data_IF_886285273529
#
_entry.id   IF_886285273529
#
_cell.length_a   1.000
_cell.length_b   1.000
_cell.length_c   1.000
_cell.angle_alpha   90.00
_cell.angle_beta   90.00
_cell.angle_gamma   90.00
#
_symmetry.space_group_name_H-M   'P 1'
#
loop_
_entity.id
_entity.type
_entity.pdbx_description
1 polymer ?
#
# COMPACT_ATOMS: atom_id res chain seq x y z
N UNK A 1 27.06 -60.59 -64.70
CA UNK A 1 26.85 -61.54 -63.92
C UNK A 1 26.37 -60.51 -61.97
N UNK A 2 25.22 -60.12 -62.03
CA UNK A 2 24.45 -59.34 -60.66
C UNK A 2 24.64 -60.12 -59.60
N UNK A 3 25.22 -59.95 -58.61
CA UNK A 3 24.93 -60.11 -56.97
C UNK A 3 23.88 -59.44 -56.62
N UNK A 4 22.70 -60.02 -56.22
CA UNK A 4 21.40 -59.61 -55.18
C UNK A 4 21.73 -59.80 -54.11
N UNK A 5 22.04 -59.29 -53.29
CA UNK A 5 22.30 -58.76 -51.91
C UNK A 5 20.98 -58.91 -50.91
N UNK A 6 19.98 -59.56 -50.43
CA UNK A 6 18.98 -59.53 -49.80
C UNK A 6 19.45 -58.87 -48.49
N UNK A 7 19.21 -57.85 -47.92
CA UNK A 7 19.24 -57.04 -46.58
C UNK A 7 17.50 -57.49 -45.74
N UNK A 8 17.49 -58.38 -44.64
CA UNK A 8 16.65 -58.90 -43.73
C UNK A 8 16.46 -57.61 -43.06
N UNK A 9 15.65 -56.30 -43.07
CA UNK A 9 14.95 -55.73 -41.76
C UNK A 9 14.27 -56.50 -40.68
N UNK A 10 15.03 -56.48 -39.68
CA UNK A 10 14.36 -57.32 -37.94
C UNK A 10 13.39 -55.51 -37.96
N UNK A 11 12.14 -56.07 -37.60
CA UNK A 11 11.24 -55.18 -37.06
C UNK A 11 11.25 -55.41 -35.74
N UNK A 12 11.70 -54.47 -34.89
CA UNK A 12 11.62 -54.12 -33.32
C UNK A 12 10.11 -53.45 -32.62
N UNK A 13 8.81 -54.48 -32.65
CA UNK A 13 8.18 -54.43 -31.74
C UNK A 13 8.19 -53.78 -30.37
N UNK A 14 8.11 -52.03 -30.31
CA UNK A 14 7.94 -51.22 -29.26
C UNK A 14 6.79 -51.68 -28.82
N UNK A 15 6.45 -52.23 -27.83
CA UNK A 15 5.21 -52.60 -26.89
C UNK A 15 5.16 -51.34 -25.99
N UNK A 16 4.49 -49.82 -26.65
CA UNK A 16 3.99 -48.88 -25.77
C UNK A 16 3.35 -49.40 -24.66
N UNK A 17 3.79 -48.88 -23.48
CA UNK A 17 2.88 -49.30 -22.39
C UNK A 17 1.70 -48.31 -21.87
N UNK A 18 1.23 -48.06 -21.57
CA UNK A 18 -0.10 -47.53 -21.39
C UNK A 18 0.40 -46.54 -20.16
N UNK A 19 0.16 -45.13 -20.68
CA UNK A 19 0.72 -44.29 -19.57
C UNK A 19 0.06 -44.25 -18.09
N UNK A 20 0.58 -44.56 -17.14
CA UNK A 20 -0.01 -44.76 -15.88
C UNK A 20 -0.59 -43.57 -15.31
N UNK A 21 -1.88 -43.58 -15.19
CA UNK A 21 -3.04 -42.93 -14.68
C UNK A 21 -2.38 -41.68 -13.66
N UNK A 22 -2.26 -40.97 -13.48
CA UNK A 22 -1.70 -40.07 -13.11
C UNK A 22 -2.76 -39.51 -12.12
N UNK A 23 -3.18 -40.39 -10.91
CA UNK A 23 -4.26 -39.86 -9.86
C UNK A 23 -4.39 -38.10 -9.69
N UNK A 24 -5.41 -37.23 -9.86
CA UNK A 24 -5.24 -35.92 -9.57
C UNK A 24 -4.80 -35.89 -8.31
N UNK A 25 -4.07 -34.77 -8.16
CA UNK A 25 -3.56 -34.55 -6.59
C UNK A 25 -4.96 -34.22 -5.57
N UNK A 26 -4.58 -34.96 -4.62
CA UNK A 26 -6.25 -34.59 -3.49
C UNK A 26 -6.24 -33.49 -3.28
N UNK A 27 -8.02 -33.65 -3.95
CA UNK A 27 -8.37 -31.97 -3.63
C UNK A 27 -8.06 -31.83 -2.34
N UNK A 28 -7.93 -30.54 -2.61
CA UNK A 28 -7.97 -29.81 -0.58
C UNK A 28 -9.43 -29.71 -0.46
N UNK A 29 -10.10 -29.65 0.29
CA UNK A 29 -11.25 -29.90 1.00
C UNK A 29 -11.89 -28.24 0.48
N UNK A 30 -13.13 -27.77 -0.40
CA UNK A 30 -12.94 -26.60 -0.52
C UNK A 30 -13.35 -26.23 0.45
N UNK A 31 -13.11 -25.34 1.79
CA UNK A 31 -13.54 -24.84 2.65
C UNK A 31 -14.85 -23.89 2.22
N UNK A 32 -15.83 -24.43 2.52
CA UNK A 32 -16.84 -23.35 2.19
C UNK A 32 -16.47 -22.03 3.23
N UNK A 33 -16.51 -21.20 3.00
CA UNK A 33 -16.05 -19.82 4.04
C UNK A 33 -16.86 -19.29 4.59
N UNK A 34 -17.65 -20.01 5.66
CA UNK A 34 -19.01 -19.55 6.14
C UNK A 34 -18.56 -18.00 7.21
N UNK A 35 -19.09 -17.25 6.66
CA UNK A 35 -18.50 -15.94 7.47
C UNK A 35 -19.04 -16.35 9.08
N UNK A 36 -18.17 -15.49 10.22
CA UNK A 36 -18.75 -14.86 11.62
C UNK A 36 -19.99 -13.78 11.58
N UNK A 37 -20.71 -13.88 12.07
CA UNK A 37 -21.38 -12.71 12.19
C UNK A 37 -21.54 -12.24 13.91
N UNK A 38 -21.83 -11.25 14.07
CA UNK A 38 -21.96 -10.76 15.54
C UNK A 38 -23.70 -10.97 15.76
N UNK A 39 -23.75 -10.76 16.86
CA UNK A 39 -25.19 -10.88 17.25
C UNK A 39 -26.43 -9.36 17.26
N UNK A 40 -27.11 -9.88 16.56
CA UNK A 40 -28.36 -8.67 16.16
C UNK A 40 -27.53 -7.95 15.13
N UNK A 41 -26.54 -7.88 14.53
CA UNK A 41 -26.17 -7.23 13.21
C UNK A 41 -24.45 -6.45 13.08
N UNK A 42 -24.24 -6.58 14.48
CA UNK A 42 -23.28 -5.93 15.00
C UNK A 42 -22.09 -6.61 14.48
N UNK A 43 -20.95 -5.94 13.91
CA UNK A 43 -19.81 -6.52 13.98
C UNK A 43 -19.37 -7.69 14.90
N UNK A 44 -18.68 -8.92 14.22
CA UNK A 44 -18.32 -9.79 15.23
C UNK A 44 -16.81 -9.41 16.16
N UNK A 45 -17.07 -9.91 17.29
CA UNK A 45 -15.83 -10.11 18.14
C UNK A 45 -15.33 -10.88 18.24
N UNK A 46 -13.58 -10.67 17.68
CA UNK A 46 -13.06 -11.68 17.91
C UNK A 46 -11.57 -11.54 19.09
N UNK A 47 -11.25 -13.02 19.19
CA UNK A 47 -10.09 -12.84 20.06
C UNK A 47 -8.84 -13.01 19.23
N UNK A 48 -7.82 -12.93 19.15
CA UNK A 48 -6.06 -13.00 19.35
C UNK A 48 -5.01 -13.29 19.73
N UNK A 49 -5.36 -14.57 20.68
CA UNK A 49 -4.43 -14.64 22.09
C UNK A 49 -3.48 -15.16 21.10
N UNK A 50 -2.30 -15.20 21.98
CA UNK A 50 -0.74 -16.09 21.54
C UNK A 50 -0.63 -17.10 20.51
N UNK A 51 -0.08 -17.10 19.50
CA UNK A 51 -0.06 -18.40 19.12
C UNK A 51 0.72 -19.71 19.76
N UNK A 52 0.53 -20.46 19.49
CA UNK A 52 1.09 -21.59 20.41
C UNK A 52 2.20 -22.02 19.50
N UNK A 53 3.64 -21.64 20.22
CA UNK A 53 5.08 -22.28 20.17
C UNK A 53 5.08 -23.95 19.80
N UNK A 54 5.29 -24.34 19.04
CA UNK A 54 5.59 -25.84 19.23
C UNK A 54 6.65 -26.25 19.65
N UNK A 55 7.41 -25.14 20.05
CA UNK A 55 8.30 -26.06 20.80
C UNK A 55 9.35 -24.73 22.01
N UNK A 56 9.71 -24.90 23.05
CA UNK A 56 9.91 -23.76 24.02
C UNK A 56 11.31 -22.87 23.89
N UNK A 57 11.87 -23.00 22.35
CA UNK A 57 13.23 -22.01 22.58
C UNK A 57 12.70 -20.64 22.20
N UNK A 58 13.22 -19.87 22.87
CA UNK A 58 13.09 -18.59 22.99
C UNK A 58 12.92 -17.79 21.70
N UNK A 59 13.35 -18.38 20.57
CA UNK A 59 12.58 -17.64 18.88
C UNK A 59 11.25 -18.30 18.70
N UNK A 60 11.60 -19.40 18.72
CA UNK A 60 10.09 -19.77 18.09
C UNK A 60 8.86 -18.96 18.94
N UNK A 61 9.20 -18.98 20.25
CA UNK A 61 8.43 -18.67 21.09
C UNK A 61 8.32 -16.84 20.73
N UNK A 62 9.00 -15.91 20.44
CA UNK A 62 9.30 -14.75 20.06
C UNK A 62 8.45 -14.78 19.09
N UNK A 63 8.78 -15.47 17.65
CA UNK A 63 7.93 -15.45 16.92
C UNK A 63 6.26 -15.47 16.64
N UNK A 64 6.20 -16.90 17.31
CA UNK A 64 4.55 -16.76 17.93
C UNK A 64 4.20 -15.33 18.20
N UNK A 65 4.75 -14.86 19.16
CA UNK A 65 4.44 -13.61 20.09
C UNK A 65 3.87 -12.26 18.78
N UNK A 66 5.17 -12.18 17.88
CA UNK A 66 4.87 -11.36 16.90
C UNK A 66 4.05 -11.23 15.87
N UNK A 67 3.87 -12.64 15.58
CA UNK A 67 2.74 -13.06 14.65
C UNK A 67 1.23 -12.56 14.85
N UNK A 68 1.19 -12.98 16.40
CA UNK A 68 -0.10 -13.17 17.15
C UNK A 68 -0.12 -11.74 17.33
N UNK A 69 0.63 -10.94 17.83
CA UNK A 69 0.87 -9.23 18.01
C UNK A 69 0.48 -8.62 16.92
N UNK A 70 1.08 -8.76 15.72
CA UNK A 70 0.89 -8.16 13.92
C UNK A 70 -0.68 -8.54 13.75
N UNK A 71 -1.22 -9.67 13.85
CA UNK A 71 -2.36 -9.98 13.36
C UNK A 71 -3.26 -9.50 14.00
N UNK A 72 -3.53 -9.43 15.48
CA UNK A 72 -4.19 -8.47 16.07
C UNK A 72 -4.42 -7.30 15.55
N UNK A 73 -3.52 -6.15 15.43
CA UNK A 73 -3.32 -5.10 14.96
C UNK A 73 -3.99 -5.04 13.48
N UNK A 74 -3.03 -5.77 12.75
CA UNK A 74 -4.04 -6.09 11.14
C UNK A 74 -5.41 -5.79 11.22
N UNK A 75 -5.72 -6.82 11.92
CA UNK A 75 -7.52 -7.20 11.65
C UNK A 75 -7.97 -6.04 12.23
N UNK A 76 -7.71 -5.20 13.42
CA UNK A 76 -8.15 -3.88 14.41
C UNK A 76 -8.10 -2.90 13.58
N UNK A 77 -6.99 -2.89 12.62
CA UNK A 77 -6.75 -1.88 11.73
C UNK A 77 -7.87 -1.28 10.29
N UNK A 78 -8.44 -2.63 10.45
CA UNK A 78 -9.50 -2.23 9.19
C UNK A 78 -11.13 -2.00 9.81
N UNK A 79 -11.09 -2.56 11.43
CA UNK A 79 -12.17 -2.14 11.81
C UNK A 79 -13.81 -2.50 11.53
N UNK A 80 -13.70 -3.84 10.82
CA UNK A 80 -14.94 -4.83 10.45
C UNK A 80 -14.61 -5.94 11.49
N UNK A 81 -14.16 -5.29 12.52
CA UNK A 81 -14.55 -6.34 13.42
C UNK A 81 -14.22 -5.58 14.74
N UNK A 82 -14.87 -6.73 16.17
CA UNK A 82 -14.81 -5.75 17.81
C UNK A 82 -13.68 -6.79 17.76
N UNK A 83 -12.84 -6.05 19.13
CA UNK A 83 -12.19 -7.31 19.75
C UNK A 83 -11.86 -7.18 21.17
N UNK A 84 -12.17 -8.44 21.93
CA UNK A 84 -11.80 -8.86 22.90
C UNK A 84 -10.84 -7.78 23.01
N UNK A 85 -10.83 -7.26 24.74
CA UNK A 85 -9.85 -6.21 25.11
C UNK A 85 -8.48 -7.25 25.35
N UNK A 86 -7.34 -7.20 25.30
CA UNK A 86 -6.24 -8.10 25.00
C UNK A 86 -5.63 -8.26 26.46
N UNK A 87 -5.96 -7.67 27.33
CA UNK A 87 -5.78 -7.68 29.28
C UNK A 87 -6.71 -8.86 29.40
N UNK A 88 -7.64 -9.11 29.40
CA UNK A 88 -8.49 -9.79 29.44
C UNK A 88 -8.28 -11.48 29.10
N UNK A 89 -7.02 -11.74 28.52
CA UNK A 89 -6.72 -12.65 28.24
C UNK A 89 -5.77 -13.78 28.45
N UNK A 90 -5.05 -13.12 29.83
CA UNK A 90 -4.54 -13.51 31.25
C UNK A 90 -4.95 -14.58 32.13
N UNK A 91 -6.45 -14.18 32.12
CA UNK A 91 -7.58 -14.86 32.70
C UNK A 91 -7.88 -16.81 31.93
N UNK A 92 -7.70 -16.89 30.38
CA UNK A 92 -8.11 -17.65 29.68
C UNK A 92 -6.63 -18.88 29.99
N UNK A 93 -7.28 -20.02 30.37
CA UNK A 93 -6.14 -21.25 30.14
C UNK A 93 -5.33 -21.44 28.78
N UNK A 94 -3.79 -21.42 29.08
CA UNK A 94 -3.03 -21.33 27.40
C UNK A 94 -3.32 -22.23 26.72
N UNK A 95 -3.73 -22.88 25.68
CA UNK A 95 -3.48 -24.14 25.18
C UNK A 95 -2.44 -24.34 24.64
N UNK A 96 -1.99 -25.59 24.85
CA UNK A 96 -0.37 -26.49 24.93
C UNK A 96 -0.93 -27.19 22.91
N UNK A 97 -2.17 -27.31 22.22
CA UNK A 97 -1.97 -27.55 21.12
C UNK A 97 -3.65 -27.28 20.60
N UNK A 98 -3.90 -26.65 19.41
CA UNK A 98 -5.26 -26.52 18.80
C UNK A 98 -6.64 -27.13 19.37
N UNK A 99 -6.29 -28.73 19.49
CA UNK A 99 -7.31 -29.62 20.15
C UNK A 99 -7.64 -29.01 21.86
N UNK A 100 -6.69 -28.58 22.01
CA UNK A 100 -6.94 -28.18 24.14
C UNK A 100 -7.51 -26.67 23.87
N UNK A 101 -7.77 -26.20 22.59
CA UNK A 101 -8.46 -24.88 22.93
C UNK A 101 -9.53 -24.66 24.01
N UNK A 102 -9.57 -23.73 24.64
CA UNK A 102 -10.93 -23.68 26.28
C UNK A 102 -11.75 -22.75 25.59
N UNK A 103 -12.96 -23.33 24.32
CA UNK A 103 -13.67 -22.49 23.49
C UNK A 103 -14.77 -22.12 24.48
N UNK A 104 -14.88 -22.50 25.78
CA UNK A 104 -15.91 -22.22 26.82
C UNK A 104 -15.73 -20.93 27.21
N UNK A 105 -14.18 -20.54 27.42
CA UNK A 105 -13.81 -19.75 27.99
C UNK A 105 -13.93 -18.35 27.37
N UNK A 106 -13.33 -18.89 26.04
CA UNK A 106 -13.71 -17.49 25.10
C UNK A 106 -15.34 -17.08 24.78
N UNK A 107 -16.00 -18.11 25.09
CA UNK A 107 -17.60 -17.48 24.70
C UNK A 107 -18.08 -16.53 26.14
N UNK A 108 -17.45 -17.09 27.06
CA UNK A 108 -17.85 -16.48 28.49
C UNK A 108 -17.30 -15.00 28.30
N UNK A 109 -16.60 -14.79 27.41
CA UNK A 109 -15.89 -13.50 27.01
C UNK A 109 -16.36 -12.93 25.77
N UNK A 110 -17.98 -13.75 25.62
CA UNK A 110 -18.64 -12.67 24.20
C UNK A 110 -18.13 -12.94 23.25
N UNK A 111 -16.76 -13.94 22.69
CA UNK A 111 -16.09 -14.23 21.40
C UNK A 111 -17.11 -14.83 21.06
N UNK A 112 -17.12 -14.30 19.39
CA UNK A 112 -17.79 -15.04 17.87
C UNK A 112 -16.51 -15.60 17.51
N UNK A 113 -15.31 -15.15 17.00
CA UNK A 113 -14.82 -15.70 16.55
C UNK A 113 -13.30 -15.64 17.23
N UNK A 114 -12.16 -16.54 17.09
CA UNK A 114 -11.13 -16.88 18.12
C UNK A 114 -9.89 -17.02 16.64
N UNK A 115 -9.24 -16.29 16.77
CA UNK A 115 -7.82 -16.71 15.48
C UNK A 115 -6.60 -16.71 16.11
N UNK A 116 -6.74 -18.21 15.67
CA UNK A 116 -5.32 -18.34 16.58
C UNK A 116 -4.43 -19.24 15.81
N UNK A 117 -2.90 -19.84 16.40
CA UNK A 117 -2.42 -21.03 15.14
C UNK A 117 -0.96 -21.49 15.94
N UNK A 118 -0.43 -22.39 15.22
CA UNK A 118 0.42 -22.86 15.62
C UNK A 118 1.89 -22.23 14.99
N UNK A 119 3.11 -22.18 15.76
CA UNK A 119 4.16 -21.47 14.76
C UNK A 119 5.64 -23.16 15.30
N UNK A 120 6.30 -23.60 14.13
CA UNK A 120 6.89 -24.38 14.52
C UNK A 120 8.18 -23.83 13.81
N UNK A 121 9.70 -23.87 14.17
CA UNK A 121 10.57 -23.18 13.82
C UNK A 121 11.53 -24.36 13.35
N UNK A 122 12.21 -25.06 12.35
CA UNK A 122 13.35 -25.99 11.99
C UNK A 122 14.14 -25.34 11.29
N UNK A 123 15.53 -25.41 11.71
CA UNK A 123 16.32 -24.96 11.17
C UNK A 123 15.99 -23.20 10.96
N UNK A 124 16.30 -22.85 9.44
CA UNK A 124 15.96 -21.79 8.81
C UNK A 124 14.64 -21.99 8.08
N UNK A 125 13.95 -23.01 8.64
CA UNK A 125 12.69 -23.30 8.27
C UNK A 125 11.64 -23.18 9.25
N UNK A 126 10.70 -22.14 8.95
CA UNK A 126 9.66 -21.36 9.67
C UNK A 126 8.05 -22.15 9.24
N UNK A 127 7.12 -22.83 10.14
CA UNK A 127 5.91 -23.28 9.59
C UNK A 127 5.02 -22.75 10.51
N UNK A 128 3.81 -21.67 10.06
CA UNK A 128 2.97 -21.27 10.44
C UNK A 128 1.69 -21.43 10.45
N UNK A 129 0.60 -21.90 11.05
CA UNK A 129 -0.44 -22.52 10.88
C UNK A 129 -1.43 -21.61 11.37
N UNK A 130 -2.17 -20.77 10.33
CA UNK A 130 -3.56 -19.86 11.08
C UNK A 130 -4.85 -20.50 10.95
N UNK A 131 -5.58 -20.30 11.91
CA UNK A 131 -6.89 -21.03 11.62
C UNK A 131 -7.77 -19.85 12.47
N UNK A 132 -9.14 -19.26 11.61
CA UNK A 132 -10.04 -18.55 12.88
C UNK A 132 -10.96 -20.14 12.85
N UNK A 133 -11.57 -20.26 14.24
CA UNK A 133 -12.93 -20.50 14.71
C UNK A 133 -13.83 -19.76 15.02
N UNK A 134 -15.11 -20.53 14.59
CA UNK A 134 -16.42 -19.88 15.41
C UNK A 134 -16.32 -20.16 16.56
N UNK A 135 -16.44 -19.48 17.52
CA UNK A 135 -15.98 -19.88 18.90
C UNK A 135 -17.57 -20.64 19.35
N UNK A 136 -18.85 -20.61 19.07
CA UNK A 136 -20.46 -21.39 19.52
C UNK A 136 -20.31 -22.97 18.58
N UNK A 137 -19.94 -22.66 17.87
CA UNK A 137 -19.62 -24.31 17.10
C UNK A 137 -18.13 -24.72 17.20
N UNK A 138 -17.42 -24.23 17.25
CA UNK A 138 -16.32 -24.70 17.94
C UNK A 138 -15.18 -25.38 16.08
N UNK A 139 -16.06 -24.66 15.30
CA UNK A 139 -15.55 -25.41 13.85
C UNK A 139 -14.55 -24.57 13.02
N UNK A 140 -13.64 -24.67 12.66
CA UNK A 140 -12.38 -23.86 11.62
C UNK A 140 -12.96 -23.30 10.68
N UNK A 141 -13.47 -22.26 10.65
CA UNK A 141 -14.21 -21.47 9.48
C UNK A 141 -13.01 -20.56 8.30
N UNK A 142 -12.24 -20.50 8.33
CA UNK A 142 -10.46 -20.18 7.40
C UNK A 142 -9.26 -21.19 8.47
N UNK A 143 -8.62 -21.48 7.15
CA UNK A 143 -7.37 -22.19 7.89
C UNK A 143 -6.28 -22.37 6.52
N UNK A 144 -4.80 -21.69 6.69
CA UNK A 144 -4.12 -21.70 6.16
C UNK A 144 -2.71 -22.26 6.70
N UNK A 145 -1.53 -22.82 5.95
CA UNK A 145 -0.32 -23.37 6.86
C UNK A 145 0.46 -22.41 5.45
N UNK A 146 1.73 -21.90 6.32
CA UNK A 146 2.39 -20.99 5.35
C UNK A 146 3.92 -21.39 5.77
N UNK A 147 5.06 -21.61 4.84
CA UNK A 147 6.34 -22.01 5.05
C UNK A 147 7.55 -20.89 4.29
N UNK A 148 8.45 -21.01 5.46
CA UNK A 148 9.37 -19.85 4.61
C UNK A 148 10.36 -19.24 5.63
N UNK A 149 11.19 -18.15 5.27
CA UNK A 149 12.05 -18.11 6.08
C UNK A 149 11.44 -16.99 7.56
N UNK A 150 12.48 -17.68 8.82
CA UNK A 150 11.86 -17.34 10.01
C UNK A 150 12.17 -15.38 10.20
N UNK A 151 13.02 -15.38 8.68
CA UNK A 151 13.42 -13.38 8.79
C UNK A 151 12.60 -12.12 9.18
N UNK A 152 11.17 -12.61 8.63
CA UNK A 152 10.44 -11.81 8.50
C UNK A 152 8.96 -12.66 8.97
N UNK A 153 8.89 -12.37 10.36
CA UNK A 153 7.25 -13.55 11.03
C UNK A 153 6.36 -12.41 10.72
N UNK A 154 6.52 -11.55 10.87
CA UNK A 154 5.44 -9.98 10.27
C UNK A 154 4.80 -10.44 8.98
N UNK A 155 5.49 -10.86 7.89
CA UNK A 155 5.08 -11.29 6.83
C UNK A 155 3.69 -12.33 7.14
N UNK A 156 4.02 -13.04 7.66
CA UNK A 156 3.11 -14.06 8.05
C UNK A 156 1.78 -13.79 8.53
N UNK A 157 1.75 -13.03 9.45
CA UNK A 157 0.59 -12.23 9.85
C UNK A 157 0.00 -11.56 9.06
N UNK A 158 0.60 -10.22 8.04
CA UNK A 158 -0.32 -10.07 7.09
C UNK A 158 -0.52 -10.42 6.31
N UNK A 159 -0.18 -11.65 5.87
CA UNK A 159 -1.16 -12.44 4.52
C UNK A 159 -2.29 -13.05 5.44
N UNK A 160 -2.21 -13.37 6.45
CA UNK A 160 -3.35 -14.12 7.27
C UNK A 160 -4.10 -12.88 7.29
N UNK A 161 -3.84 -11.97 7.41
CA UNK A 161 -5.09 -10.54 7.90
C UNK A 161 -5.19 -10.18 7.25
N UNK A 162 -5.00 -10.27 5.75
CA UNK A 162 -5.43 -9.79 4.71
C UNK A 162 -6.69 -11.43 3.73
N UNK A 163 -6.12 -12.32 4.15
CA UNK A 163 -6.94 -13.41 3.83
C UNK A 163 -8.11 -13.70 4.46
N UNK A 164 -8.26 -13.26 5.88
CA UNK A 164 -9.32 -13.69 6.99
C UNK A 164 -10.32 -12.56 6.49
N UNK A 165 -9.65 -11.58 5.64
CA UNK A 165 -10.27 -9.99 5.74
C UNK A 165 -11.34 -10.21 4.59
N UNK A 166 -10.54 -10.86 3.23
CA UNK A 166 -11.08 -11.32 2.14
C UNK A 166 -12.29 -12.55 2.57
N UNK A 167 -11.96 -13.22 3.15
CA UNK A 167 -12.59 -14.41 3.30
C UNK A 167 -14.20 -14.35 4.19
N UNK A 168 -13.88 -13.50 4.97
CA UNK A 168 -14.74 -12.61 6.28
C UNK A 168 -15.46 -12.05 5.79
N UNK A 169 -14.93 -11.22 5.08
CA UNK A 169 -15.39 -9.45 4.87
C UNK A 169 -15.63 -9.42 2.95
N UNK A 170 -15.15 -10.01 2.40
CA UNK A 170 -15.42 -9.84 1.09
C UNK A 170 -14.64 -8.66 0.51
N UNK A 171 -13.63 -8.17 1.27
CA UNK A 171 -13.13 -6.89 1.39
C UNK A 171 -11.52 -6.96 1.19
N UNK A 172 -10.19 -6.28 0.29
CA UNK A 172 -9.62 -6.29 0.36
C UNK A 172 -8.63 -5.21 1.32
N UNK A 173 -7.96 -6.29 2.13
CA UNK A 173 -7.03 -5.41 3.42
C UNK A 173 -5.72 -4.65 2.63
N UNK A 174 -5.40 -3.92 3.70
CA UNK A 174 -3.60 -3.20 3.31
C UNK A 174 -2.65 -3.70 3.75
N UNK A 175 -2.88 -4.96 4.65
CA UNK A 175 -1.12 -5.27 5.91
C UNK A 175 -0.20 -5.88 4.78
N UNK A 176 -0.54 -6.08 3.79
CA UNK A 176 0.52 -6.54 2.83
C UNK A 176 1.15 -5.35 1.90
N UNK A 177 0.61 -4.21 1.79
CA UNK A 177 0.96 -2.91 0.98
C UNK A 177 2.12 -2.28 1.93
N UNK A 178 2.48 -1.33 1.07
CA UNK A 178 3.52 -0.42 1.45
C UNK A 178 3.77 1.22 1.40
N UNK A 179 4.34 1.74 2.21
CA UNK A 179 3.99 3.28 1.72
C UNK A 179 5.62 3.53 1.00
N UNK A 180 5.84 4.62 0.50
CA UNK A 180 7.07 5.57 0.19
C UNK A 180 6.84 6.94 1.00
N UNK A 181 7.84 7.24 1.25
CA UNK A 181 7.89 8.47 1.28
C UNK A 181 8.85 9.13 1.77
N UNK A 182 9.42 10.43 1.60
CA UNK A 182 10.90 11.51 1.86
C UNK A 182 10.79 11.40 3.15
N UNK A 183 12.53 11.19 3.52
CA UNK A 183 12.83 11.73 4.85
C UNK A 183 14.46 12.71 4.23
N UNK A 184 14.80 13.08 5.44
CA UNK A 184 16.21 13.67 5.89
C UNK A 184 16.63 13.39 7.31
N UNK A 185 16.44 11.99 7.56
CA UNK A 185 16.85 11.34 8.99
C UNK A 185 17.99 11.05 9.32
N UNK A 186 18.98 10.81 8.01
CA UNK A 186 20.26 10.30 7.72
C UNK A 186 21.07 11.91 8.56
N UNK A 187 20.56 12.76 8.06
CA UNK A 187 21.64 14.39 8.51
C UNK A 187 22.15 14.71 7.37
N UNK A 188 22.24 13.69 6.30
CA UNK A 188 23.12 14.41 5.32
C UNK A 188 23.11 15.86 4.17
N UNK A 189 24.15 16.17 4.34
CA UNK A 189 24.08 17.68 2.87
C UNK A 189 24.35 18.04 2.08
N UNK A 190 23.78 18.39 1.03
CA UNK A 190 24.40 18.63 0.00
C UNK A 190 25.13 19.62 -0.09
N UNK A 191 26.46 19.01 -0.98
CA UNK A 191 27.77 19.19 -1.01
C UNK A 191 27.56 20.73 -2.18
N UNK A 192 28.37 21.47 -2.09
CA UNK A 192 28.14 22.93 -2.80
C UNK A 192 28.52 24.25 -1.83
N UNK A 193 28.69 25.35 -3.13
CA UNK A 193 28.94 26.23 -2.37
C UNK A 193 27.69 27.70 -1.81
N UNK A 194 26.42 27.00 -2.27
CA UNK A 194 25.30 27.34 -2.10
C UNK A 194 24.64 26.75 -1.07
N UNK A 195 24.67 27.40 0.22
CA UNK A 195 23.86 26.58 1.38
C UNK A 195 23.33 25.59 1.44
N UNK A 196 24.41 25.10 2.49
CA UNK A 196 24.21 23.81 3.30
C UNK A 196 22.51 23.32 3.45
N UNK A 197 21.91 22.53 1.87
CA UNK A 197 20.61 22.12 2.30
C UNK A 197 20.74 20.44 2.70
N UNK A 198 19.60 20.50 3.15
CA UNK A 198 18.90 18.92 3.96
C UNK A 198 18.85 17.83 2.52
N UNK A 199 20.01 16.73 2.45
CA UNK A 199 19.67 15.66 1.39
C UNK A 199 18.31 14.81 2.19
N UNK A 200 17.39 15.19 0.83
CA UNK A 200 16.16 14.34 1.43
C UNK A 200 16.12 12.97 0.44
N UNK A 201 15.68 12.08 0.70
CA UNK A 201 16.17 10.55 0.52
C UNK A 201 14.86 9.52 0.22
N UNK A 202 14.22 9.08 -0.72
CA UNK A 202 13.06 8.15 -0.76
C UNK A 202 13.18 6.59 0.19
N UNK A 203 12.27 6.62 1.03
CA UNK A 203 11.88 5.76 1.76
C UNK A 203 10.68 4.72 2.18
N UNK A 204 10.83 3.48 2.02
CA UNK A 204 9.52 2.59 1.96
C UNK A 204 9.76 2.08 3.44
N UNK A 205 8.12 1.79 3.74
CA UNK A 205 8.16 1.11 5.00
C UNK A 205 6.75 0.16 4.98
N UNK A 206 6.58 -0.89 5.71
CA UNK A 206 4.83 -1.45 6.23
C UNK A 206 4.13 -0.60 5.77
N UNK A 207 3.20 -0.91 6.21
CA UNK A 207 1.57 0.10 6.03
C UNK A 207 1.57 0.22 7.56
N UNK A 208 2.00 -0.28 8.21
CA UNK A 208 1.67 0.10 9.40
C UNK A 208 3.05 1.13 10.13
N UNK A 209 4.19 1.66 9.06
CA UNK A 209 5.52 2.21 9.57
C UNK A 209 6.37 1.48 9.91
N UNK A 210 6.31 0.20 9.96
CA UNK A 210 7.38 -0.67 10.56
C UNK A 210 8.46 -1.31 8.99
N UNK A 211 9.55 -1.44 9.62
CA UNK A 211 10.49 -1.97 8.37
C UNK A 211 11.13 -0.61 7.67
N UNK A 212 11.22 0.19 8.23
CA UNK A 212 11.69 1.53 6.99
C UNK A 212 13.06 1.24 6.29
N UNK A 213 12.93 1.09 4.76
CA UNK A 213 14.35 1.07 4.30
C UNK A 213 14.17 2.15 3.20
N UNK A 214 15.66 2.87 3.50
CA UNK A 214 15.92 3.50 2.23
C UNK A 214 15.72 3.32 1.22
N UNK A 215 15.40 3.71 0.13
CA UNK A 215 15.38 3.43 -1.59
C UNK A 215 16.83 3.98 -2.25
N UNK A 216 16.98 5.42 -2.06
CA UNK A 216 17.59 6.02 -3.08
C UNK A 216 19.02 6.40 -1.89
N UNK A 217 20.02 6.59 -2.65
CA UNK A 217 21.36 7.06 -2.29
C UNK A 217 22.28 8.33 -3.09
N UNK A 218 21.45 9.03 -3.64
CA UNK A 218 21.82 10.36 -4.34
C UNK A 218 22.54 11.42 -3.88
N UNK A 219 22.40 11.52 -2.66
CA UNK A 219 23.24 12.38 -1.50
C UNK A 219 22.38 13.79 -2.31
N UNK A 220 21.32 14.15 -2.60
CA UNK A 220 20.39 15.06 -3.24
C UNK A 220 19.04 15.52 -3.08
N UNK A 221 18.51 15.97 -3.25
CA UNK A 221 17.06 16.15 -3.09
C UNK A 221 16.33 14.94 -3.94
N UNK A 222 15.49 14.29 -3.59
CA UNK A 222 14.63 12.86 -4.27
C UNK A 222 13.27 13.10 -3.66
N UNK A 223 12.52 13.57 -3.96
CA UNK A 223 11.67 14.49 -3.49
C UNK A 223 9.91 13.67 -4.44
N UNK A 224 8.60 13.48 -3.90
CA UNK A 224 7.47 13.38 -4.03
C UNK A 224 7.51 11.88 -5.10
N UNK A 225 7.52 10.87 -4.53
CA UNK A 225 7.64 9.46 -4.88
C UNK A 225 6.59 9.00 -5.09
N UNK A 226 6.41 8.42 -5.93
CA UNK A 226 4.91 7.51 -6.77
C UNK A 226 5.14 6.17 -6.90
N UNK A 227 4.16 5.05 -6.28
CA UNK A 227 4.51 3.38 -6.55
C UNK A 227 3.95 3.69 -7.95
N UNK A 228 4.37 2.66 -8.44
CA UNK A 228 3.69 2.15 -9.60
C UNK A 228 2.96 1.69 -9.33
N UNK A 229 1.73 0.94 -10.27
CA UNK A 229 0.52 0.52 -10.29
C UNK A 229 0.75 -1.20 -9.40
N UNK A 230 1.41 -1.51 -9.81
CA UNK A 230 2.17 -2.95 -9.58
C UNK A 230 2.62 -3.25 -8.03
N UNK A 231 3.49 -2.04 -7.37
CA UNK A 231 3.99 -2.26 -6.87
C UNK A 231 5.47 -2.52 -6.85
N UNK A 232 6.41 -2.36 -7.83
CA UNK A 232 7.54 -3.16 -7.61
C UNK A 232 8.72 -2.16 -8.09
N UNK A 233 7.88 -0.48 -8.72
CA UNK A 233 8.99 0.73 -8.62
C UNK A 233 8.31 2.01 -8.02
N UNK A 234 9.15 2.54 -7.73
CA UNK A 234 9.10 3.89 -7.33
C UNK A 234 9.54 5.22 -8.07
N UNK A 235 8.44 5.75 -9.05
CA UNK A 235 9.25 6.91 -9.51
C UNK A 235 9.06 8.54 -8.58
N UNK A 236 10.24 8.89 -9.02
CA UNK A 236 10.20 10.14 -8.21
C UNK A 236 11.27 11.35 -8.86
N UNK A 237 10.87 12.23 -8.39
CA UNK A 237 11.83 13.23 -9.16
C UNK A 237 13.15 13.64 -7.96
N UNK A 238 13.76 13.80 -9.04
CA UNK A 238 15.48 13.72 -8.33
C UNK A 238 16.28 15.02 -9.39
N UNK A 239 17.16 15.78 -8.43
CA UNK A 239 18.12 16.56 -8.55
C UNK A 239 19.57 16.44 -8.90
N UNK A 240 19.45 15.19 -9.21
CA UNK A 240 21.11 14.38 -9.76
C UNK A 240 21.81 14.74 -10.24
N UNK A 241 20.84 15.45 -11.45
CA UNK A 241 21.36 16.06 -12.56
C UNK A 241 21.88 17.23 -13.02
N UNK A 242 21.28 17.99 -11.09
CA UNK A 242 21.68 19.63 -11.25
C UNK A 242 20.32 20.22 -11.56
N UNK A 243 19.17 19.96 -12.64
CA UNK A 243 18.05 20.02 -12.84
C UNK A 243 17.14 18.88 -12.69
N UNK A 244 15.69 19.15 -11.78
CA UNK A 244 14.33 18.34 -11.57
C UNK A 244 14.40 17.72 -13.04
N UNK A 245 14.39 16.46 -12.66
CA UNK A 245 14.15 15.19 -13.68
C UNK A 245 12.96 14.00 -13.08
N UNK A 246 12.21 13.53 -13.32
CA UNK A 246 11.79 11.99 -13.18
C UNK A 246 12.96 10.97 -13.66
N UNK A 247 12.60 10.18 -12.12
CA UNK A 247 13.72 9.10 -12.13
C UNK A 247 12.76 7.84 -11.73
N UNK A 248 12.56 6.33 -11.90
CA UNK A 248 11.74 5.20 -11.60
C UNK A 248 13.31 4.35 -11.03
N UNK A 249 12.98 3.73 -9.72
CA UNK A 249 13.93 2.80 -9.43
C UNK A 249 12.79 1.51 -8.98
N UNK A 250 13.31 0.35 -9.38
CA UNK A 250 12.36 -1.34 -9.17
C UNK A 250 13.67 -1.60 -8.07
N UNK A 251 12.51 -1.86 -7.32
CA UNK A 251 13.14 -2.06 -5.30
C UNK A 251 13.55 -3.26 -5.23
N UNK A 252 13.13 -4.12 -6.54
CA UNK A 252 13.85 -5.83 -6.18
C UNK A 252 14.93 -5.85 -7.10
N UNK A 253 14.82 -5.16 -8.05
CA UNK A 253 16.25 -5.61 -9.12
C UNK A 253 17.20 -4.34 -9.11
N UNK A 254 16.80 -3.61 -7.63
CA UNK A 254 18.13 -2.66 -7.47
C UNK A 254 18.34 -1.56 -8.85
N UNK A 255 17.45 -1.98 -9.53
CA UNK A 255 17.44 -0.93 -11.18
C UNK A 255 17.07 0.47 -10.82
N UNK A 256 17.64 1.70 -11.67
CA UNK A 256 17.18 2.99 -11.22
C UNK A 256 17.34 3.41 -13.04
N UNK A 257 16.42 4.04 -13.67
CA UNK A 257 16.34 4.80 -15.22
C UNK A 257 15.84 5.85 -14.90
N UNK A 258 16.46 6.72 -15.91
CA UNK A 258 15.85 8.37 -15.77
C UNK A 258 14.68 8.01 -17.37
N UNK A 259 13.26 8.73 -16.62
CA UNK A 259 12.34 9.21 -18.01
C UNK A 259 12.68 9.81 -18.84
N UNK A 260 12.42 11.53 -18.14
CA UNK A 260 12.48 12.59 -18.65
C UNK A 260 14.02 13.19 -18.67
N UNK A 261 14.37 13.23 -19.77
CA UNK A 261 15.25 13.51 -20.06
C UNK A 261 15.95 14.79 -21.27
N UNK A 262 17.04 15.68 -20.92
CA UNK A 262 17.46 16.60 -21.68
C UNK A 262 17.11 17.98 -20.09
N UNK A 263 17.39 19.41 -20.62
CA UNK A 263 17.37 20.02 -19.65
C UNK A 263 16.20 21.00 -19.42
N UNK A 264 15.14 20.56 -19.46
CA UNK A 264 14.06 21.01 -19.15
C UNK A 264 13.91 20.42 -17.28
N UNK A 265 12.99 21.08 -16.94
CA UNK A 265 12.60 20.86 -15.58
C UNK A 265 11.43 20.04 -15.49
N UNK A 266 11.48 18.46 -14.96
CA UNK A 266 10.17 17.94 -14.57
C UNK A 266 10.18 17.48 -13.10
N UNK A 267 8.71 17.77 -12.68
CA UNK A 267 8.48 17.54 -11.88
C UNK A 267 7.16 16.65 -11.41
N UNK A 268 6.80 16.16 -9.94
CA UNK A 268 5.58 15.57 -9.50
C UNK A 268 4.94 14.33 -10.53
N UNK A 269 5.64 13.36 -10.57
CA UNK A 269 5.63 12.07 -11.50
C UNK A 269 4.12 12.06 -10.82
N UNK A 270 2.97 11.53 -11.50
CA UNK A 270 1.73 10.41 -11.43
C UNK A 270 2.00 9.24 -12.28
N UNK A 271 1.63 8.19 -11.93
CA UNK A 271 1.80 6.86 -12.88
C UNK A 271 0.51 7.22 -13.36
N UNK A 272 -0.12 6.62 -14.36
CA UNK A 272 -1.04 6.06 -15.05
C UNK A 272 -1.55 4.76 -14.29
N UNK A 273 -3.17 4.57 -14.09
CA UNK A 273 -3.12 3.23 -13.69
C UNK A 273 -3.30 2.00 -14.14
N UNK A 274 -2.61 1.76 -15.35
CA UNK A 274 -2.42 1.12 -16.22
C UNK A 274 -0.44 0.83 -16.04
N UNK A 275 0.09 1.70 -15.78
CA UNK A 275 1.61 1.81 -15.62
C UNK A 275 2.22 1.83 -17.03
N UNK A 276 1.72 2.67 -18.19
CA UNK A 276 2.62 2.46 -19.20
C UNK A 276 2.88 3.93 -19.31
N UNK A 277 2.35 5.10 -18.41
CA UNK A 277 2.21 6.65 -18.86
C UNK A 277 2.75 7.28 -17.49
N UNK A 278 3.45 8.09 -17.70
CA UNK A 278 3.15 9.38 -16.57
C UNK A 278 2.70 10.75 -17.04
N UNK A 279 2.10 11.38 -15.87
CA UNK A 279 1.67 12.74 -16.00
C UNK A 279 2.58 13.04 -14.88
N UNK A 280 2.74 14.51 -15.50
CA UNK A 280 4.11 15.47 -14.80
C UNK A 280 4.00 16.97 -15.25
N UNK A 281 4.58 17.83 -14.31
CA UNK A 281 4.85 19.33 -13.93
C UNK A 281 5.79 19.61 -14.88
N UNK A 282 6.04 20.61 -15.88
CA UNK A 282 7.42 21.51 -16.42
C UNK A 282 7.05 22.48 -16.70
N UNK A 283 7.87 23.59 -16.89
CA UNK A 283 7.69 24.75 -17.04
C UNK A 283 8.84 24.99 -18.32
N UNK A 284 8.40 23.69 -18.81
CA UNK A 284 9.84 24.08 -20.31
C UNK A 284 9.48 24.48 -21.89
N UNK A 285 8.34 25.57 -21.66
CA UNK A 285 7.89 26.76 -22.63
C UNK A 285 8.77 27.87 -22.85
N UNK A 286 9.23 28.06 -21.19
CA UNK A 286 10.11 29.20 -20.70
C UNK A 286 9.46 30.24 -20.84
N UNK A 287 8.16 30.20 -20.52
CA UNK A 287 6.89 31.15 -20.45
C UNK A 287 6.39 31.72 -19.51
N UNK A 288 7.60 31.61 -18.12
CA UNK A 288 6.87 32.05 -16.28
C UNK A 288 5.82 31.55 -16.09
N UNK A 289 5.29 30.01 -16.71
CA UNK A 289 4.18 29.23 -16.45
C UNK A 289 4.62 27.49 -16.33
N UNK A 290 3.78 26.94 -15.58
CA UNK A 290 4.40 25.72 -15.78
C UNK A 290 3.09 24.91 -16.30
N UNK A 291 2.63 23.92 -17.24
CA UNK A 291 1.96 22.54 -17.89
C UNK A 291 2.16 21.63 -17.22
N UNK A 292 1.10 20.73 -17.78
CA UNK A 292 1.28 19.13 -17.51
C UNK A 292 1.16 18.79 -19.05
N UNK A 293 2.30 17.41 -18.75
CA UNK A 293 2.38 16.97 -20.20
C UNK A 293 2.49 15.29 -19.28
N UNK A 294 1.93 14.69 -20.62
CA UNK A 294 2.09 13.09 -20.26
C UNK A 294 3.17 12.57 -21.92
N UNK A 295 3.83 11.25 -20.80
CA UNK A 295 4.62 10.76 -21.32
C UNK A 295 4.66 9.35 -21.12
N UNK A 296 5.19 8.31 -22.50
CA UNK A 296 5.34 7.27 -22.23
C UNK A 296 6.33 6.60 -21.47
N UNK A 297 6.22 5.25 -20.30
CA UNK A 297 7.29 5.27 -19.35
C UNK A 297 8.47 4.94 -19.82
N UNK A 298 8.36 4.63 -21.14
CA UNK A 298 10.13 4.99 -21.92
C UNK A 298 10.95 6.38 -22.14
N UNK A 299 9.62 7.00 -21.95
CA UNK A 299 10.29 8.96 -22.65
C UNK A 299 10.20 9.28 -23.16
N UNK A 300 9.56 7.92 -24.39
CA UNK A 300 8.76 9.01 -25.78
C UNK A 300 7.43 9.06 -25.65
N UNK A 301 7.18 9.48 -26.70
CA UNK A 301 5.44 10.05 -27.00
C UNK A 301 5.10 11.36 -25.93
N UNK A 302 5.85 12.66 -25.56
CA UNK A 302 5.53 13.60 -24.98
C UNK A 302 4.34 14.35 -25.66
N UNK A 303 3.05 14.31 -24.51
CA UNK A 303 2.17 15.23 -25.30
C UNK A 303 2.19 16.12 -24.01
N UNK A 304 1.83 17.58 -24.63
CA UNK A 304 1.25 18.74 -23.63
C UNK A 304 -0.10 18.57 -23.42
N UNK A 305 -0.90 18.52 -21.81
CA UNK A 305 -2.25 17.80 -21.57
C UNK A 305 -2.68 19.30 -21.45
N UNK A 306 -2.32 20.49 -20.28
CA UNK A 306 -2.85 21.79 -20.55
C UNK A 306 -1.52 22.71 -21.37
N UNK A 307 -2.90 24.22 -21.38
CA UNK A 307 -2.27 25.11 -22.23
C UNK A 307 -3.43 25.98 -21.76
N UNK A 308 -2.69 27.14 -20.67
CA UNK A 308 -2.88 27.72 -19.94
C UNK A 308 -1.82 28.34 -19.34
N UNK A 309 -1.78 29.98 -19.38
CA UNK A 309 -0.76 30.69 -18.71
C UNK A 309 -1.35 30.88 -17.16
N UNK A 310 -0.81 29.73 -16.47
CA UNK A 310 -1.20 29.57 -15.23
C UNK A 310 -0.16 28.45 -14.93
N UNK A 311 0.26 28.38 -13.48
CA UNK A 311 0.88 26.99 -12.64
C UNK A 311 0.05 26.20 -12.79
N UNK A 312 0.10 25.06 -13.55
CA UNK A 312 -0.64 24.29 -13.70
C UNK A 312 0.36 22.32 -12.91
N UNK A 313 -0.44 22.33 -11.92
CA UNK A 313 0.57 21.10 -11.46
C UNK A 313 -0.02 20.24 -10.42
N UNK A 314 0.79 19.08 -9.61
CA UNK A 314 0.20 18.22 -8.87
C UNK A 314 -0.83 17.42 -9.40
N UNK A 315 -0.68 16.40 -10.50
CA UNK A 315 -1.27 15.97 -11.51
C UNK A 315 -2.07 14.82 -10.55
N UNK A 316 -2.98 13.84 -10.50
CA UNK A 316 -3.02 12.66 -10.21
C UNK A 316 -4.02 12.25 -11.24
N UNK A 317 -4.40 10.97 -11.30
CA UNK A 317 -4.96 10.02 -12.25
C UNK A 317 -6.00 9.66 -11.82
N UNK A 318 -7.30 9.53 -12.66
CA UNK A 318 -8.65 9.01 -11.81
C UNK A 318 -8.08 7.35 -11.65
N UNK A 319 -8.86 6.78 -11.27
CA UNK A 319 -8.80 4.91 -11.03
C UNK A 319 -9.44 4.23 -12.61
N UNK A 320 -9.71 5.13 -13.29
CA UNK A 320 -9.99 5.01 -15.01
C UNK A 320 -9.20 4.76 -15.78
N UNK A 321 -8.24 5.82 -15.76
CA UNK A 321 -7.32 6.79 -16.41
C UNK A 321 -7.60 7.39 -17.59
N UNK A 322 -8.82 7.87 -17.35
CA UNK A 322 -9.64 8.66 -18.28
C UNK A 322 -9.58 10.26 -18.28
N UNK A 323 -9.20 10.38 -16.63
CA UNK A 323 -9.63 12.08 -16.31
C UNK A 323 -8.19 12.24 -15.53
N UNK A 324 -7.67 13.46 -15.35
CA UNK A 324 -6.37 13.34 -14.18
C UNK A 324 -6.74 15.05 -13.68
N UNK A 325 -6.88 14.58 -12.14
CA UNK A 325 -7.02 15.76 -11.41
C UNK A 325 -5.87 16.54 -11.32
N UNK A 326 -5.46 17.89 -10.72
CA UNK A 326 -4.55 18.58 -10.80
C UNK A 326 -4.87 20.40 -10.24
N UNK A 327 -3.96 20.43 -9.75
CA UNK A 327 -4.09 21.74 -9.22
C UNK A 327 -3.55 23.08 -10.21
N UNK A 328 -4.67 23.83 -10.15
CA UNK A 328 -4.52 25.76 -10.95
C UNK A 328 -4.81 26.73 -10.38
N UNK A 329 -3.48 27.70 -10.53
CA UNK A 329 -4.08 29.14 -9.73
C UNK A 329 -5.09 29.90 -11.11
N UNK A 330 -5.28 29.58 -11.91
CA UNK A 330 -6.31 30.22 -13.27
C UNK A 330 -7.47 31.29 -12.67
N UNK A 331 -7.99 30.90 -11.59
CA UNK A 331 -8.64 31.57 -10.85
C UNK A 331 -8.12 32.59 -9.36
N UNK A 332 -6.72 32.72 -9.34
CA UNK A 332 -5.89 33.67 -9.16
C UNK A 332 -5.32 32.95 -7.30
N UNK A 333 -6.14 32.28 -6.92
CA UNK A 333 -5.70 30.94 -5.86
C UNK A 333 -5.45 29.23 -6.32
N UNK A 334 -4.70 28.80 -6.13
CA UNK A 334 -4.62 27.31 -6.67
C UNK A 334 -5.54 26.52 -6.38
N UNK A 335 -6.30 25.65 -6.88
CA UNK A 335 -7.44 24.51 -7.03
C UNK A 335 -7.75 23.73 -7.86
N UNK A 336 -7.90 22.98 -7.42
CA UNK A 336 -7.88 21.70 -7.76
C UNK A 336 -8.81 21.47 -9.32
N UNK A 337 -8.55 20.82 -10.15
CA UNK A 337 -9.47 20.87 -11.42
C UNK A 337 -9.45 19.30 -11.79
N UNK A 338 -9.91 19.30 -12.92
CA UNK A 338 -9.93 17.74 -13.56
C UNK A 338 -10.46 18.19 -15.27
N UNK A 339 -9.27 17.67 -16.10
CA UNK A 339 -9.06 17.46 -17.15
C UNK A 339 -9.50 16.10 -17.71
N UNK A 340 -10.26 16.42 -19.20
CA UNK A 340 -9.75 14.39 -19.85
C UNK A 340 -8.25 14.16 -20.22
N UNK A 341 -7.87 12.84 -19.92
CA UNK A 341 -6.24 12.46 -20.10
C UNK A 341 -5.72 12.38 -21.49
N UNK A 342 -7.11 12.71 -22.73
CA UNK A 342 -6.57 12.74 -23.89
C UNK A 342 -6.27 14.59 -24.07
N UNK A 343 -6.08 15.32 -23.27
CA UNK A 343 -6.39 16.74 -23.61
C UNK A 343 -7.48 17.42 -24.25
N UNK A 344 -8.49 16.52 -24.48
CA UNK A 344 -9.72 16.92 -24.84
C UNK A 344 -10.71 17.84 -24.04
N UNK A 345 -11.38 18.76 -24.34
CA UNK A 345 -12.12 19.65 -23.61
C UNK A 345 -11.49 20.67 -22.30
N UNK A 346 -12.34 21.95 -21.74
CA UNK A 346 -12.16 22.60 -21.08
C UNK A 346 -11.46 21.36 -19.32
N UNK A 347 -10.89 22.26 -18.78
CA UNK A 347 -10.25 21.76 -17.14
C UNK A 347 -11.73 22.54 -16.12
N UNK A 348 -12.00 21.83 -15.78
CA UNK A 348 -13.44 21.88 -14.90
C UNK A 348 -12.92 21.85 -13.63
N UNK A 349 -13.35 22.84 -12.64
CA UNK A 349 -12.75 23.23 -11.19
C UNK A 349 -13.58 22.38 -10.21
N UNK A 350 -12.91 21.89 -9.47
CA UNK A 350 -13.78 20.97 -8.19
C UNK A 350 -13.87 21.76 -6.96
N UNK A 351 -12.90 22.18 -6.46
CA UNK A 351 -12.86 23.01 -5.47
C UNK A 351 -13.77 24.73 -5.41
N UNK A 352 -14.62 24.87 -4.64
CA UNK A 352 -15.43 26.33 -4.99
C UNK A 352 -15.42 26.85 -4.06
N UNK A 353 -15.55 26.51 -2.79
CA UNK A 353 -15.28 27.35 -1.21
C UNK A 353 -14.13 27.03 -0.78
N UNK A 354 -12.61 27.17 -1.49
CA UNK A 354 -11.71 26.77 -0.80
C UNK A 354 -10.53 28.04 -1.19
N UNK A 355 -9.86 28.82 -0.13
CA UNK A 355 -9.21 29.94 -0.20
C UNK A 355 -7.72 29.43 -0.63
N UNK A 356 -7.40 27.88 -0.47
CA UNK A 356 -6.63 27.58 -1.35
C UNK A 356 -6.53 25.67 -1.29
N UNK A 357 -6.72 24.76 -2.56
CA UNK A 357 -6.29 23.70 -2.65
C UNK A 357 -5.26 23.21 -3.51
N UNK A 358 -4.66 22.06 -2.68
CA UNK A 358 -3.35 21.68 -3.56
C UNK A 358 -3.18 20.19 -3.12
N UNK A 359 -2.40 19.41 -3.70
CA UNK A 359 -2.06 17.72 -3.50
C UNK A 359 -3.29 16.73 -3.52
N UNK A 360 -3.61 17.35 -4.74
CA UNK A 360 -5.16 16.57 -5.15
C UNK A 360 -4.33 14.53 -4.87
N UNK A 361 -5.47 13.84 -4.43
CA UNK A 361 -4.96 12.28 -4.37
C UNK A 361 -6.29 11.62 -5.01
N UNK A 362 -6.88 10.80 -6.04
CA UNK A 362 -7.57 9.99 -6.03
C UNK A 362 -8.12 8.80 -5.89
N UNK A 363 -9.03 8.41 -4.87
CA UNK A 363 -9.22 7.35 -4.53
C UNK A 363 -9.20 5.91 -5.33
N UNK A 364 -8.94 4.76 -5.07
CA UNK A 364 -9.81 3.75 -5.75
C UNK A 364 -11.37 3.78 -5.44
N UNK A 365 -11.62 2.98 -6.29
CA UNK A 365 -13.17 2.76 -6.96
C UNK A 365 -13.42 1.49 -5.39
N UNK A 366 -14.53 1.69 -4.93
CA UNK A 366 -15.85 2.05 -5.43
C UNK A 366 -16.12 4.13 -4.89
N UNK A 367 -15.19 4.38 -4.01
CA UNK A 367 -15.79 5.60 -3.77
C UNK A 367 -15.69 6.79 -4.85
N UNK A 368 -14.65 7.05 -5.37
CA UNK A 368 -14.61 8.17 -6.55
C UNK A 368 -14.30 9.52 -6.03
N UNK A 369 -13.78 9.65 -5.05
CA UNK A 369 -13.39 10.67 -4.29
C UNK A 369 -12.05 11.30 -4.13
N UNK A 370 -11.66 12.47 -4.67
CA UNK A 370 -10.26 13.25 -4.01
C UNK A 370 -10.14 13.98 -2.83
N UNK A 371 -9.07 13.32 -2.07
CA UNK A 371 -8.43 14.00 -0.99
C UNK A 371 -7.79 15.34 -1.49
N UNK A 372 -7.66 16.21 -0.97
CA UNK A 372 -6.71 17.06 -1.11
C UNK A 372 -6.13 17.80 0.16
N UNK A 373 -5.11 18.34 0.45
CA UNK A 373 -4.73 19.90 0.83
C UNK A 373 -5.43 20.93 1.21
N UNK A 374 -6.33 21.56 1.85
CA UNK A 374 -6.53 23.03 2.14
C UNK A 374 -6.33 23.97 3.33
N UNK A 375 -6.44 25.14 2.89
CA UNK A 375 -5.80 25.97 4.14
C UNK A 375 -7.46 26.50 4.70
N UNK A 376 -7.07 25.98 6.24
CA UNK A 376 -8.50 26.19 7.18
C UNK A 376 -8.35 26.99 8.25
N UNK A 377 -6.90 28.07 7.87
CA UNK A 377 -6.75 29.01 9.16
C UNK A 377 -5.22 29.33 9.00
N UNK A 378 -4.38 29.01 9.73
CA UNK A 378 -2.85 29.30 10.12
C UNK A 378 -2.00 27.99 9.54
N UNK A 379 -2.73 26.99 9.66
CA UNK A 379 -2.18 25.76 8.62
C UNK A 379 -3.15 25.52 7.97
N UNK A 380 -2.38 23.92 7.16
CA UNK A 380 -3.67 23.29 6.37
C UNK A 380 -4.41 22.37 6.98
N UNK A 381 -5.16 21.62 6.64
CA UNK A 381 -5.43 20.69 6.46
C UNK A 381 -6.44 19.70 5.59
N UNK A 382 -6.67 18.40 5.91
CA UNK A 382 -7.49 17.40 4.53
C UNK A 382 -8.95 17.52 4.49
N UNK A 383 -9.49 17.45 3.44
CA UNK A 383 -10.24 17.53 2.91
C UNK A 383 -10.57 16.15 1.70
N UNK A 384 -11.67 15.49 2.19
CA UNK A 384 -12.34 15.02 1.31
C UNK A 384 -13.31 15.36 0.15
N UNK A 385 -13.43 15.48 -1.62
CA UNK A 385 -14.68 15.64 -2.22
C UNK A 385 -15.19 14.64 -2.73
N UNK A 386 -16.72 14.05 -2.42
CA UNK A 386 -17.27 13.50 -3.41
C UNK A 386 -17.33 13.61 -5.00
N UNK A 387 -16.95 13.06 -5.88
CA UNK A 387 -16.98 13.29 -7.50
C UNK A 387 -18.08 13.60 -8.21
N UNK A 388 -18.91 12.61 -7.71
CA UNK A 388 -20.81 12.59 -8.05
C UNK A 388 -21.49 13.41 -7.52
N UNK A 389 -21.27 13.63 -6.48
CA UNK A 389 -21.86 15.02 -5.43
C UNK A 389 -21.61 16.43 -5.20
N UNK A 390 -20.41 16.52 -5.30
CA UNK A 390 -19.62 17.44 -4.90
C UNK A 390 -19.19 17.73 -3.26
N UNK A 391 -20.14 16.61 -2.82
CA UNK A 391 -20.03 17.01 -1.08
C UNK A 391 -18.55 17.28 -0.61
N UNK A 392 -18.38 18.03 0.08
CA UNK A 392 -16.79 18.44 0.89
C UNK A 392 -16.54 17.98 2.42
N UNK A 393 -16.47 16.99 2.83
CA UNK A 393 -15.73 16.65 4.43
C UNK A 393 -14.54 17.09 4.99
N UNK A 394 -13.98 17.39 5.58
CA UNK A 394 -13.14 17.80 6.46
C UNK A 394 -12.74 16.55 7.03
N UNK A 395 -11.13 16.03 7.37
CA UNK A 395 -10.95 14.93 7.95
C UNK A 395 -10.00 15.30 9.06
N UNK A 396 -9.02 16.52 9.28
CA UNK A 396 -7.98 17.07 10.11
C UNK A 396 -8.56 18.11 10.82
N UNK A 397 -8.16 18.57 11.64
CA UNK A 397 -9.42 20.22 12.14
C UNK A 397 -8.20 21.06 12.89
N UNK A 398 -6.96 21.16 12.29
CA UNK A 398 -6.00 21.93 13.02
C UNK A 398 -5.06 21.71 13.91
N UNK A 399 -5.14 20.29 14.11
CA UNK A 399 -3.67 19.71 14.88
C UNK A 399 -2.32 19.21 14.23
N UNK A 400 -1.82 21.04 14.05
CA UNK A 400 -0.63 21.30 13.30
C UNK A 400 -0.57 21.59 11.65
N UNK A 401 -0.12 21.00 11.24
CA UNK A 401 -0.32 21.42 9.40
C UNK A 401 -0.45 19.67 9.01
N UNK A 402 -1.35 19.81 8.49
CA UNK A 402 -1.52 18.53 7.67
C UNK A 402 -2.00 18.52 5.90
N UNK A 403 -0.83 17.94 5.31
CA UNK A 403 -0.24 17.98 4.21
C UNK A 403 -0.55 16.91 3.12
N UNK A 404 -0.42 16.57 1.90
CA UNK A 404 -0.11 15.60 1.10
C UNK A 404 -0.85 14.27 1.12
N UNK A 405 -2.20 14.15 1.03
CA UNK A 405 -2.76 13.25 1.52
C UNK A 405 -2.53 12.11 0.11
N UNK A 406 -2.90 10.50 0.74
CA UNK A 406 -2.98 9.66 -0.42
C UNK A 406 -3.92 8.80 0.20
N UNK A 407 -4.72 7.83 -0.42
CA UNK A 407 -5.73 7.32 -0.03
C UNK A 407 -5.12 5.40 -0.07
N UNK A 408 -5.09 4.68 0.84
CA UNK A 408 -4.91 3.15 1.01
C UNK A 408 -5.55 2.66 -0.85
N UNK A 409 -4.69 1.62 -1.11
CA UNK A 409 -5.47 0.71 -2.05
C UNK A 409 -6.94 0.24 -1.83
N UNK A 410 -7.39 0.26 -0.88
CA UNK A 410 -8.84 -0.35 -0.88
C UNK A 410 -9.52 1.31 -0.70
N UNK A 411 -9.01 2.17 -0.24
CA UNK A 411 -9.62 3.25 -0.66
C UNK A 411 -10.40 4.15 0.95
N UNK A 412 -9.86 3.22 2.02
CA UNK A 412 -10.67 3.05 3.48
C UNK A 412 -9.39 3.94 4.22
N UNK A 413 -8.51 4.31 4.02
CA UNK A 413 -7.52 4.84 4.87
C UNK A 413 -6.93 6.03 3.78
N UNK A 414 -6.11 7.13 4.67
CA UNK A 414 -5.50 8.40 4.25
C UNK A 414 -4.34 8.18 4.94
N UNK A 415 -2.99 8.27 4.10
CA UNK A 415 -2.02 8.49 4.69
C UNK A 415 -1.41 9.73 4.47
N UNK A 416 -1.07 10.34 4.83
CA UNK A 416 -0.71 12.43 5.28
C UNK A 416 0.63 12.48 5.90
N UNK A 417 0.91 13.78 5.95
CA UNK A 417 1.98 14.49 6.46
C UNK A 417 1.26 15.30 7.42
N UNK A 418 1.71 15.08 9.11
CA UNK A 418 1.53 16.01 9.69
C UNK A 418 2.40 16.50 10.86
N UNK A 419 1.96 17.88 10.84
CA UNK A 419 3.39 18.60 11.97
C UNK A 419 2.90 18.61 13.32
N UNK A 420 1.45 17.68 13.95
CA UNK A 420 1.27 17.91 15.12
C UNK A 420 1.73 17.06 16.03
N UNK A 421 3.13 16.40 15.93
CA UNK A 421 4.28 15.94 16.76
C UNK A 421 5.22 16.85 16.85
N UNK A 422 5.24 17.88 16.59
CA UNK A 422 6.51 18.72 16.44
C UNK A 422 7.30 18.91 15.10
N UNK A 423 7.52 17.75 14.44
CA UNK A 423 7.99 17.66 13.35
C UNK A 423 7.32 17.00 12.38
N UNK A 424 7.51 17.20 10.84
CA UNK A 424 7.19 16.75 9.74
C UNK A 424 6.50 14.94 10.13
N UNK A 425 5.91 13.95 9.94
CA UNK A 425 5.51 12.66 10.22
C UNK A 425 4.49 12.21 9.26
N UNK A 426 4.66 10.78 9.39
CA UNK A 426 3.52 10.74 8.42
C UNK A 426 2.52 9.73 9.53
N UNK A 427 1.20 10.08 9.38
CA UNK A 427 0.14 9.98 9.77
C UNK A 427 -1.03 8.88 9.15
N UNK A 428 -1.59 7.79 9.50
CA UNK A 428 -2.57 7.28 8.94
C UNK A 428 -3.92 8.00 9.30
N UNK A 429 -4.83 7.97 8.90
CA UNK A 429 -6.38 7.87 9.55
C UNK A 429 -7.76 7.50 8.79
N UNK A 430 -8.48 7.04 9.16
CA UNK A 430 -9.72 6.70 8.43
C UNK A 430 -10.39 7.33 7.56
N UNK A 431 -11.06 6.87 6.16
CA UNK A 431 -11.70 7.93 5.48
C UNK A 431 -12.97 8.12 6.22
N UNK A 432 -13.32 8.20 7.49
CA UNK A 432 -14.72 8.89 8.35
C UNK A 432 -13.77 9.75 9.23
N UNK A 433 -12.31 9.74 9.22
CA UNK A 433 -11.86 10.91 10.22
C UNK A 433 -11.63 10.34 11.41
N UNK A 434 -11.67 9.24 11.42
CA UNK A 434 -11.30 8.72 12.96
C UNK A 434 -9.91 8.11 12.86
N UNK A 435 -9.20 7.73 14.02
CA UNK A 435 -8.22 6.23 14.04
C UNK A 435 -7.25 7.25 13.56
N UNK A 436 -6.58 8.66 14.19
CA UNK A 436 -5.09 8.83 14.00
C UNK A 436 -3.90 8.51 14.33
N UNK A 437 -3.16 7.60 13.47
CA UNK A 437 -1.73 6.98 14.03
C UNK A 437 -0.68 7.06 13.47
N UNK A 438 0.37 7.71 13.87
CA UNK A 438 1.65 8.11 13.71
C UNK A 438 2.34 6.97 13.11
N UNK A 439 2.90 7.08 11.88
CA UNK A 439 3.76 6.13 10.97
C UNK A 439 5.00 6.17 11.52
N UNK A 440 5.79 7.34 11.70
CA UNK A 440 7.19 8.03 11.52
C UNK A 440 7.63 8.51 12.98
N UNK A 441 8.56 8.54 13.24
CA UNK A 441 9.04 9.19 14.52
C UNK A 441 10.57 10.01 14.38
N UNK A 442 11.53 9.68 13.63
CA UNK A 442 13.05 9.99 13.33
C UNK A 442 13.00 10.79 12.19
N UNK A 443 13.63 12.16 12.17
CA UNK A 443 13.59 13.25 11.40
C UNK A 443 12.51 13.81 10.89
N UNK A 444 12.74 14.65 9.74
CA UNK A 444 11.44 14.85 9.04
C UNK A 444 10.92 13.84 7.92
N UNK A 445 9.77 13.38 7.72
CA UNK A 445 8.82 12.72 6.74
C UNK A 445 7.86 13.48 6.11
N UNK A 446 7.48 13.59 5.25
CA UNK A 446 6.74 13.70 4.41
C UNK A 446 6.39 13.11 2.79
N UNK A 447 5.39 13.86 2.44
CA UNK A 447 5.37 13.36 0.49
C UNK A 447 4.86 11.84 0.62
N UNK A 448 4.23 11.44 1.48
CA UNK A 448 3.48 9.54 1.69
C UNK A 448 3.34 9.32 0.55
N UNK A 449 3.51 8.34 -0.28
CA UNK A 449 2.59 7.53 -1.25
C UNK A 449 2.07 5.98 -0.97
N UNK A 450 1.19 5.09 -1.16
CA UNK A 450 0.60 4.06 -0.98
C UNK A 450 0.67 2.86 -1.93
N UNK A 451 1.35 2.28 -1.78
CA UNK A 451 1.08 0.82 -3.16
C UNK A 451 -0.14 0.48 -3.17
N UNK A 452 -0.46 0.53 -3.99
CA UNK A 452 -1.55 -0.05 -4.98
C UNK A 452 -1.86 -1.56 -4.68
#
# INVERSE_FOLDING_TARGET
MTKIILTIAAALVFTQQPPASQQPPPQQPSDIAVPITGDGGQPPRLAVPEFIALSNDAETVAIARIISQVLWDDLNYEREFLFIPRDVYSTIPKASSLAEIPFDRWRELNADGLVTGTVQKTGNLLRVEVRLFNVRSRQSVFGKVYSGSPANPRSYAHMSADEIYQTQRALKGVAQTKLTFVSDRDGELMGGTVERRDVKEVYISDYDGERQQRVTVGKTLNVFPRWSPNGRSIAYTSYRRGTPNIFVSNIYEATMEEVTKGTAENWLPAWSPDGTKFCFASPREGKGYTNLYIVNRDGSGLLKLTDHPSINTSPTWSPSGTQIAFVSDRTGNPQIYVISADGVGQAQRITTSEGYADKPTWSSLPYNEIAYTARTGPGNDIKIVDMATRTVKQLTFGEGTNESPVFSPNGRHIAFTSTRSGKKQIFTITRDGRDVRQLTKTGNNEQPDWAR
#
